data_IF_680712895872
#
_entry.id   IF_680712895872
#
_cell.length_a   1.000
_cell.length_b   1.000
_cell.length_c   1.000
_cell.angle_alpha   90.00
_cell.angle_beta   90.00
_cell.angle_gamma   90.00
#
_symmetry.space_group_name_H-M   'P 1'
#
loop_
_entity.id
_entity.type
_entity.pdbx_description
1 polymer ?
#
# COMPACT_ATOMS: atom_id res chain seq x y z
N UNK A 1 -5.47 6.10 12.33
CA UNK A 1 -6.98 5.26 12.26
C UNK A 1 -7.46 4.75 11.71
N UNK A 2 -7.32 3.08 11.26
CA UNK A 2 -7.54 2.57 10.07
C UNK A 2 -9.25 3.09 9.62
N UNK A 3 -9.26 2.74 7.99
CA UNK A 3 -10.91 2.91 7.64
C UNK A 3 -11.19 1.27 7.09
N UNK A 4 -12.11 0.77 7.73
CA UNK A 4 -12.54 -0.81 7.00
C UNK A 4 -13.80 -0.13 6.35
N UNK A 5 -13.75 -0.02 4.88
CA UNK A 5 -14.94 -0.24 3.95
C UNK A 5 -15.49 -1.43 3.45
N UNK A 6 -16.55 -1.95 4.20
CA UNK A 6 -17.48 -2.42 3.44
C UNK A 6 -17.88 -2.38 2.02
N UNK A 7 -17.46 -3.64 1.03
CA UNK A 7 -18.47 -3.04 -0.44
C UNK A 7 -19.16 -4.47 -0.59
N UNK A 8 -20.67 -4.13 -0.28
CA UNK A 8 -21.51 -5.42 -0.31
C UNK A 8 -22.09 -5.10 -2.11
N UNK A 9 -21.59 -6.43 -2.89
CA UNK A 9 -22.72 -6.49 -3.61
C UNK A 9 -24.05 -6.94 -3.02
N UNK A 10 -25.10 -6.15 -3.88
CA UNK A 10 -26.13 -5.78 -4.04
C UNK A 10 -27.13 -6.02 -5.36
N UNK A 11 -26.49 -6.70 -6.10
CA UNK A 11 -26.92 -7.09 -7.66
C UNK A 11 -28.27 -8.29 -6.90
N UNK A 12 -29.05 -8.47 -8.18
CA UNK A 12 -30.13 -9.68 -8.06
C UNK A 12 -29.65 -10.65 -7.99
N UNK A 13 -28.49 -11.19 -8.31
CA UNK A 13 -27.42 -12.37 -8.44
C UNK A 13 -27.33 -12.78 -7.35
N UNK A 14 -27.17 -12.30 -6.43
CA UNK A 14 -26.84 -12.32 -4.56
C UNK A 14 -28.00 -12.86 -4.16
N UNK A 15 -29.28 -13.23 -5.01
CA UNK A 15 -30.22 -14.28 -3.80
C UNK A 15 -30.01 -15.66 -4.43
N UNK A 16 -29.19 -16.29 -5.22
CA UNK A 16 -28.96 -17.44 -5.17
C UNK A 16 -28.63 -17.76 -3.59
N UNK A 17 -29.00 -19.29 -3.74
CA UNK A 17 -29.40 -19.88 -2.81
C UNK A 17 -28.54 -20.89 -2.05
N UNK A 18 -27.93 -21.10 -1.31
CA UNK A 18 -26.57 -22.41 -0.89
C UNK A 18 -27.29 -23.75 -0.69
N UNK A 19 -26.53 -24.35 -0.31
CA UNK A 19 -27.19 -25.76 0.49
C UNK A 19 -27.58 -25.97 2.08
N UNK A 20 -27.34 -24.51 2.40
CA UNK A 20 -28.15 -24.23 3.64
C UNK A 20 -29.27 -23.56 4.14
N UNK A 21 -29.48 -23.21 2.52
CA UNK A 21 -30.82 -22.23 2.51
C UNK A 21 -30.98 -20.76 2.96
N UNK A 22 -29.60 -20.37 2.66
CA UNK A 22 -29.31 -18.69 2.62
C UNK A 22 -28.72 -18.53 1.52
N UNK A 23 -28.88 -17.26 1.53
CA UNK A 23 -28.86 -16.47 0.37
C UNK A 23 -27.72 -16.08 -0.21
N UNK A 24 -26.69 -15.84 -0.90
CA UNK A 24 -25.59 -15.16 -0.90
C UNK A 24 -24.83 -13.59 -0.10
N UNK A 25 -26.56 -13.00 -0.37
CA UNK A 25 -26.62 -11.88 0.67
C UNK A 25 -26.28 -12.05 2.18
N UNK A 26 -27.63 -12.88 2.59
CA UNK A 26 -27.29 -13.08 3.89
C UNK A 26 -26.42 -13.84 4.52
N UNK A 27 -25.41 -14.67 3.57
CA UNK A 27 -23.87 -14.40 4.36
C UNK A 27 -22.77 -13.92 3.75
N UNK A 28 -22.98 -12.84 3.07
CA UNK A 28 -22.14 -11.44 3.25
C UNK A 28 -22.41 -10.90 4.66
N UNK A 29 -23.68 -10.03 5.40
CA UNK A 29 -24.09 -9.91 5.74
C UNK A 29 -23.59 -10.33 7.22
N UNK A 30 -23.87 -11.65 7.13
CA UNK A 30 -22.95 -12.38 8.21
C UNK A 30 -21.75 -12.73 8.18
N UNK A 31 -20.83 -12.43 7.33
CA UNK A 31 -19.24 -12.26 7.60
C UNK A 31 -18.97 -11.14 7.58
N UNK A 32 -19.55 -9.83 7.45
CA UNK A 32 -19.13 -8.77 7.87
C UNK A 32 -19.30 -8.35 9.85
N UNK A 33 -20.49 -9.11 10.22
CA UNK A 33 -20.61 -8.95 11.32
C UNK A 33 -19.68 -10.41 11.89
N UNK A 34 -18.99 -11.11 11.31
CA UNK A 34 -18.21 -11.87 12.30
C UNK A 34 -16.78 -11.38 12.00
N UNK A 35 -16.68 -10.47 10.26
CA UNK A 35 -15.37 -9.66 10.90
C UNK A 35 -15.50 -8.83 12.24
N UNK A 36 -16.30 -7.95 12.05
CA UNK A 36 -16.22 -7.38 13.03
C UNK A 36 -16.34 -7.29 14.47
N UNK A 37 -17.16 -8.38 14.77
CA UNK A 37 -16.85 -9.73 16.37
C UNK A 37 -14.89 -9.92 16.17
N UNK A 38 -14.56 -10.52 15.04
CA UNK A 38 -12.97 -11.11 14.90
C UNK A 38 -11.96 -9.54 15.43
N UNK A 39 -12.50 -8.71 14.77
CA UNK A 39 -11.48 -7.52 14.84
C UNK A 39 -11.70 -6.63 15.96
N UNK A 40 -12.73 -7.02 16.96
CA UNK A 40 -13.15 -6.32 18.22
C UNK A 40 -11.91 -6.57 19.27
N UNK A 41 -11.88 -7.91 19.02
CA UNK A 41 -10.98 -8.33 20.19
C UNK A 41 -9.51 -8.18 20.20
N UNK A 42 -9.43 -7.36 19.14
CA UNK A 42 -8.28 -6.30 19.06
C UNK A 42 -7.54 -5.42 19.55
N UNK A 43 -7.52 -4.93 20.93
CA UNK A 43 -7.52 -3.44 21.40
C UNK A 43 -7.24 -2.54 20.53
N UNK A 44 -6.51 -2.56 19.02
CA UNK A 44 -5.98 -1.64 18.55
C UNK A 44 -7.60 -1.00 17.83
N UNK A 45 -8.80 -1.76 17.69
CA UNK A 45 -9.83 -1.81 16.98
C UNK A 45 -10.50 -0.69 17.35
N UNK A 46 -10.27 0.07 18.64
CA UNK A 46 -11.18 0.98 19.31
C UNK A 46 -11.41 2.39 18.06
N UNK A 47 -10.26 2.52 17.41
CA UNK A 47 -10.43 3.55 16.42
C UNK A 47 -11.09 3.61 15.14
N UNK A 48 -11.28 2.15 15.02
CA UNK A 48 -11.53 2.08 13.64
C UNK A 48 -12.66 2.53 13.16
N UNK A 49 -12.76 2.84 11.92
CA UNK A 49 -14.07 3.37 11.27
C UNK A 49 -14.48 2.29 10.03
N UNK A 50 -15.72 2.35 10.32
CA UNK A 50 -16.58 1.47 9.09
C UNK A 50 -17.12 2.35 8.27
N UNK A 51 -17.40 1.76 6.61
CA UNK A 51 -18.06 2.27 6.06
C UNK A 51 -19.19 1.31 5.24
N UNK A 52 -19.87 1.38 4.75
CA UNK A 52 -20.93 0.51 3.99
C UNK A 52 -21.17 0.99 2.53
N UNK A 53 -20.92 0.57 1.76
CA UNK A 53 -21.18 0.58 0.00
C UNK A 53 -21.90 -0.65 -0.45
N UNK A 54 -22.49 -0.14 -1.21
CA UNK A 54 -23.71 -1.01 -2.29
C UNK A 54 -23.47 -0.92 -3.46
N UNK A 55 -23.74 -1.56 -4.61
CA UNK A 55 -23.83 -1.57 -5.74
C UNK A 55 -24.81 -0.60 -6.61
N UNK A 56 -25.54 0.30 -5.79
CA UNK A 56 -26.36 1.35 -6.21
C UNK A 56 -25.80 2.38 -6.82
N UNK A 57 -26.05 3.50 -7.29
CA UNK A 57 -25.80 4.70 -8.21
C UNK A 57 -25.89 5.76 -6.70
N UNK A 58 -24.24 5.90 -7.23
CA UNK A 58 -24.16 7.68 -5.90
C UNK A 58 -25.70 8.85 -5.95
N UNK A 59 -26.12 8.72 -4.66
CA UNK A 59 -25.39 8.61 -3.67
C UNK A 59 -25.96 7.57 -3.49
N UNK A 60 -26.78 6.90 -3.40
CA UNK A 60 -27.62 6.05 -2.57
C UNK A 60 -26.97 4.55 -2.19
N UNK A 61 -25.77 4.60 -3.35
CA UNK A 61 -24.75 3.27 -2.89
C UNK A 61 -24.27 3.65 -1.93
N UNK A 62 -24.03 4.66 -0.97
CA UNK A 62 -23.31 5.00 0.38
C UNK A 62 -24.44 4.89 1.46
N UNK A 63 -24.59 3.60 2.44
CA UNK A 63 -25.36 3.30 2.99
C UNK A 63 -24.86 4.13 4.67
N UNK A 64 -23.61 3.79 4.57
CA UNK A 64 -22.45 4.30 6.02
C UNK A 64 -21.58 4.97 5.64
N UNK A 65 -21.14 6.83 5.54
CA UNK A 65 -20.16 6.91 5.40
C UNK A 65 -19.10 8.07 6.71
N UNK A 66 -18.53 9.19 6.20
CA UNK A 66 -17.76 9.94 7.30
C UNK A 66 -18.64 10.68 8.87
N UNK A 67 -19.65 10.19 8.52
CA UNK A 67 -20.87 11.20 9.52
C UNK A 67 -21.54 10.14 10.46
N UNK A 68 -20.98 8.72 9.98
CA UNK A 68 -22.43 8.00 10.69
C UNK A 68 -21.58 6.82 11.95
N UNK A 69 -22.26 6.76 12.71
CA UNK A 69 -22.09 6.00 13.35
C UNK A 69 -21.95 4.05 13.21
N UNK A 70 -21.65 3.31 14.50
CA UNK A 70 -21.90 2.07 14.26
C UNK A 70 -23.19 1.42 14.47
N UNK A 71 -23.74 1.91 15.10
CA UNK A 71 -25.66 1.96 14.66
C UNK A 71 -26.64 2.11 13.89
N UNK A 72 -26.03 2.99 13.04
CA UNK A 72 -26.00 3.34 11.47
C UNK A 72 -25.77 2.56 10.70
N UNK A 73 -24.76 2.49 11.26
CA UNK A 73 -23.60 1.14 10.13
C UNK A 73 -24.56 0.18 10.24
N UNK A 74 -24.77 -0.73 11.25
CA UNK A 74 -25.41 -2.12 11.41
C UNK A 74 -26.83 -2.03 10.95
N UNK A 75 -27.75 -0.92 11.19
CA UNK A 75 -29.17 -0.71 10.38
C UNK A 75 -28.85 -0.88 9.38
N UNK A 76 -27.79 -0.13 8.61
CA UNK A 76 -28.41 0.16 6.69
C UNK A 76 -27.76 -0.83 6.32
N UNK A 77 -26.36 -1.91 6.83
CA UNK A 77 -26.28 -3.72 6.90
C UNK A 77 -27.51 -5.03 6.93
N UNK A 78 -28.48 -4.67 7.37
CA UNK A 78 -29.31 -5.23 8.30
C UNK A 78 -30.86 -5.54 6.51
N UNK A 79 -30.47 -3.96 6.34
CA UNK A 79 -31.34 -3.54 5.26
C UNK A 79 -31.12 -3.44 3.90
N UNK A 80 -29.80 -3.99 4.08
CA UNK A 80 -29.54 -4.17 2.21
C UNK A 80 -30.38 -5.47 1.74
N UNK A 81 -30.25 -4.81 0.89
CA UNK A 81 -31.58 -5.97 -0.34
C UNK A 81 -31.04 -6.03 -1.81
N UNK A 82 -31.30 -7.28 -2.35
CA UNK A 82 -30.42 -8.02 -3.39
C UNK A 82 -31.33 -7.63 -4.75
N UNK A 83 -31.45 -6.50 -5.24
CA UNK A 83 -32.35 -6.11 -6.28
C UNK A 83 -31.57 -5.35 -7.54
N UNK A 84 -30.30 -5.13 -7.45
CA UNK A 84 -29.89 -4.31 -8.39
C UNK A 84 -28.67 -5.07 -9.81
N UNK A 85 -27.87 -4.27 -10.24
CA UNK A 85 -27.25 -4.60 -10.98
C UNK A 85 -25.80 -4.88 -10.97
N UNK A 86 -25.19 -6.13 -11.28
CA UNK A 86 -23.59 -6.21 -10.46
C UNK A 86 -22.68 -4.84 -11.48
N UNK A 87 -22.88 -3.90 -10.92
CA UNK A 87 -21.98 -2.41 -11.33
C UNK A 87 -20.40 -2.60 -9.91
N UNK A 88 -19.88 -3.77 -10.26
CA UNK A 88 -18.39 -3.32 -9.56
C UNK A 88 -17.75 -2.38 -9.65
N UNK A 89 -17.43 -1.91 -10.77
CA UNK A 89 -16.51 -0.58 -11.40
C UNK A 89 -17.24 0.82 -10.88
N UNK A 90 -18.38 0.82 -10.85
CA UNK A 90 -19.30 2.33 -10.30
C UNK A 90 -19.16 1.96 -8.79
N UNK A 91 -19.50 0.63 -8.01
CA UNK A 91 -19.18 0.78 -7.07
C UNK A 91 -17.53 0.67 -6.07
N UNK A 92 -16.47 0.41 -7.06
CA UNK A 92 -14.94 0.41 -6.58
C UNK A 92 -14.51 2.30 -7.18
N UNK A 93 -15.41 2.50 -8.32
CA UNK A 93 -15.26 3.85 -8.33
C UNK A 93 -15.48 4.97 -7.15
N UNK A 94 -16.65 4.75 -6.94
CA UNK A 94 -17.88 5.47 -5.43
C UNK A 94 -17.17 5.35 -3.85
N UNK A 95 -17.05 4.00 -3.83
CA UNK A 95 -15.65 3.96 -2.72
C UNK A 95 -13.73 4.55 -2.53
N UNK A 96 -13.48 4.31 -3.62
CA UNK A 96 -12.38 5.24 -3.85
C UNK A 96 -12.30 6.73 -3.66
N UNK A 97 -13.55 7.29 -4.19
CA UNK A 97 -14.03 8.68 -3.79
C UNK A 97 -14.11 9.03 -2.90
N UNK A 98 -14.83 8.35 -2.19
CA UNK A 98 -15.58 8.26 -0.80
C UNK A 98 -14.47 8.27 -0.20
N UNK A 99 -13.16 7.56 -0.05
CA UNK A 99 -12.09 7.43 1.06
C UNK A 99 -11.14 8.92 0.95
N UNK A 100 -10.74 9.28 -0.48
CA UNK A 100 -9.95 10.53 -1.23
C UNK A 100 -10.93 11.21 -0.94
N UNK A 101 -12.21 11.74 -0.18
CA UNK A 101 -12.65 13.30 -0.08
C UNK A 101 -11.97 13.75 0.64
N UNK A 102 -11.50 13.69 2.66
CA UNK A 102 -10.37 14.21 3.08
C UNK A 102 -8.83 14.54 3.18
N UNK A 103 -8.55 13.76 1.94
CA UNK A 103 -7.32 13.76 1.86
C UNK A 103 -6.40 14.96 1.68
N UNK A 104 -6.71 15.59 0.58
CA UNK A 104 -6.51 17.04 0.50
C UNK A 104 -6.23 17.96 1.47
N UNK A 105 -7.37 18.18 2.02
CA UNK A 105 -7.96 19.31 3.24
C UNK A 105 -7.29 18.54 4.46
N UNK A 106 -6.89 17.17 4.83
CA UNK A 106 -5.79 16.85 6.16
C UNK A 106 -4.66 16.91 5.43
N UNK A 107 -3.92 17.65 4.24
CA UNK A 107 -3.13 17.36 3.99
C UNK A 107 -2.05 15.77 3.87
N UNK A 108 -2.83 15.10 3.99
CA UNK A 108 -2.12 13.44 4.08
C UNK A 108 -1.06 13.60 2.57
N UNK A 109 -2.17 14.60 1.11
CA UNK A 109 -1.56 13.79 -0.02
C UNK A 109 -1.01 15.40 -0.27
N UNK A 110 -0.17 15.63 0.00
CA UNK A 110 0.94 17.09 -0.02
C UNK A 110 1.93 16.42 -1.39
N UNK A 111 1.22 17.00 -2.98
CA UNK A 111 1.66 17.16 -3.73
C UNK A 111 2.80 18.24 -3.62
N UNK A 112 4.21 17.57 -4.37
CA UNK A 112 5.34 18.10 -4.64
C UNK A 112 6.29 18.47 -3.51
N UNK A 113 5.67 17.68 -2.15
CA UNK A 113 6.56 18.06 -1.21
C UNK A 113 7.24 17.06 -0.72
N UNK A 114 7.43 15.98 -1.89
CA UNK A 114 7.55 14.12 -1.48
C UNK A 114 6.44 13.69 -1.30
N UNK A 115 6.36 12.64 -0.33
CA UNK A 115 5.41 11.74 0.09
C UNK A 115 5.91 11.20 1.49
N UNK A 116 5.31 11.83 2.18
CA UNK A 116 5.74 11.16 3.74
C UNK A 116 5.05 9.86 4.10
N UNK A 117 5.78 9.05 4.30
CA UNK A 117 4.86 7.74 4.73
C UNK A 117 4.53 7.78 6.59
N UNK A 118 4.61 8.65 7.11
CA UNK A 118 4.11 8.85 8.50
C UNK A 118 2.58 9.32 7.96
N UNK A 119 2.49 10.03 7.01
CA UNK A 119 0.90 10.64 7.04
C UNK A 119 -0.06 9.63 6.41
N UNK A 120 -0.85 9.29 7.04
CA UNK A 120 -1.57 7.89 7.05
C UNK A 120 -3.03 8.42 7.10
N UNK A 121 -3.70 7.81 6.06
CA UNK A 121 -5.38 7.18 6.78
C UNK A 121 -5.72 5.65 6.04
N UNK A 122 -4.69 5.02 6.83
CA UNK A 122 -4.66 3.21 6.09
C UNK A 122 -6.44 2.55 5.84
N UNK A 123 -6.71 2.50 4.90
CA UNK A 123 -8.02 1.96 4.30
C UNK A 123 -7.90 0.69 3.55
N UNK A 124 -8.90 -0.39 4.10
CA UNK A 124 -9.41 -1.83 3.60
C UNK A 124 -10.36 -2.04 2.80
N UNK A 125 -10.57 -1.85 1.80
CA UNK A 125 -11.84 -2.07 1.36
C UNK A 125 -11.64 -3.43 0.98
N UNK A 126 -12.67 -4.18 1.78
CA UNK A 126 -13.54 -5.73 1.62
C UNK A 126 -14.88 -5.33 0.82
N UNK A 127 -14.85 -6.42 -0.60
CA UNK A 127 -15.62 -6.58 -1.24
C UNK A 127 -15.97 -8.17 -1.48
N UNK A 128 -17.69 -8.14 -1.19
CA UNK A 128 -18.03 -9.23 -1.10
C UNK A 128 -19.06 -9.42 -2.33
N UNK A 129 -18.90 -10.51 -2.94
CA UNK A 129 -19.78 -10.65 -4.35
C UNK A 129 -19.65 -12.00 -4.93
N UNK A 130 -20.77 -12.51 -6.14
CA UNK A 130 -20.64 -13.94 -5.84
C UNK A 130 -19.16 -13.85 -7.18
N UNK A 131 -18.89 -13.26 -7.43
CA UNK A 131 -17.96 -13.36 -8.95
C UNK A 131 -18.64 -13.64 -10.20
N UNK A 132 -19.86 -13.27 -10.08
CA UNK A 132 -20.23 -13.41 -11.46
C UNK A 132 -20.04 -12.26 -12.43
N UNK A 133 -20.70 -12.39 -13.88
CA UNK A 133 -20.70 -11.69 -15.22
C UNK A 133 -21.13 -10.31 -14.38
N UNK A 134 -20.52 -9.38 -14.80
CA UNK A 134 -20.41 -7.83 -14.74
C UNK A 134 -21.66 -7.40 -15.77
N UNK A 135 -22.78 -6.56 -14.80
CA UNK A 135 -23.66 -5.91 -15.72
C UNK A 135 -23.51 -4.66 -15.54
N UNK A 136 -24.44 -3.97 -16.83
CA UNK A 136 -24.02 -2.69 -16.49
C UNK A 136 -25.38 -2.41 -17.41
N UNK A 137 -26.37 -1.26 -17.65
CA UNK A 137 -27.81 -0.98 -18.23
C UNK A 137 -27.28 -1.41 -19.61
N UNK A 138 -26.66 -1.00 -20.42
CA UNK A 138 -25.78 -1.43 -21.38
C UNK A 138 -25.98 -3.06 -21.74
N UNK A 139 -25.85 -3.71 -21.09
CA UNK A 139 -25.19 -5.18 -21.56
C UNK A 139 -24.55 -6.09 -20.12
N UNK A 140 -23.65 -7.20 -20.25
CA UNK A 140 -22.75 -7.56 -20.04
C UNK A 140 -21.51 -7.45 -20.34
N UNK A 141 -20.75 -7.32 -19.43
CA UNK A 141 -19.43 -6.99 -19.11
C UNK A 141 -18.10 -8.01 -18.95
N UNK A 142 -17.36 -8.07 -20.34
CA UNK A 142 -16.16 -9.05 -19.77
C UNK A 142 -15.13 -8.75 -18.89
N UNK A 143 -14.90 -7.30 -18.91
CA UNK A 143 -14.01 -6.87 -18.46
C UNK A 143 -14.30 -5.12 -17.20
N UNK A 144 -13.33 -5.52 -15.89
CA UNK A 144 -13.69 -4.40 -15.19
C UNK A 144 -13.05 -3.48 -15.41
N UNK A 145 -13.76 -1.79 -15.89
CA UNK A 145 -13.26 -1.00 -16.35
C UNK A 145 -14.02 -0.16 -15.30
N UNK A 146 -12.89 0.95 -14.38
CA UNK A 146 -13.82 2.13 -13.44
C UNK A 146 -14.17 3.26 -14.30
N UNK A 147 -14.92 3.63 -14.43
CA UNK A 147 -15.71 4.81 -14.82
C UNK A 147 -15.03 5.64 -14.46
N UNK A 148 -14.41 7.18 -15.29
CA UNK A 148 -13.62 8.39 -15.34
C UNK A 148 -14.48 9.36 -15.01
N UNK A 149 -16.07 9.33 -15.23
CA UNK A 149 -16.76 10.15 -15.12
C UNK A 149 -16.98 11.02 -13.55
N UNK A 150 -16.95 12.54 -13.66
CA UNK A 150 -16.81 12.96 -12.41
C UNK A 150 -15.08 13.07 -11.83
N UNK A 151 -14.07 13.98 -12.10
CA UNK A 151 -13.06 13.33 -11.40
C UNK A 151 -13.04 14.58 -9.82
N UNK A 152 -13.10 14.29 -8.86
CA UNK A 152 -12.89 14.91 -7.64
C UNK A 152 -11.96 16.46 -8.02
N UNK A 153 -12.17 17.22 -7.39
CA UNK A 153 -11.26 18.32 -7.12
C UNK A 153 -9.63 17.66 -6.98
N UNK A 154 -8.50 17.80 -7.61
CA UNK A 154 -7.22 17.35 -7.15
C UNK A 154 -7.37 15.79 -7.69
N UNK A 155 -8.15 15.56 -8.28
CA UNK A 155 -7.75 13.84 -8.85
C UNK A 155 -6.90 14.17 -9.68
N UNK A 156 -6.56 14.52 -10.11
CA UNK A 156 -5.87 14.79 -11.96
C UNK A 156 -4.28 14.81 -11.53
N UNK A 157 -4.09 14.73 -10.17
CA UNK A 157 -2.60 15.36 -9.38
C UNK A 157 -2.67 13.07 -9.07
N UNK A 158 -3.31 12.24 -8.98
CA UNK A 158 -2.68 11.34 -9.36
C UNK A 158 -3.34 10.15 -10.63
N UNK A 159 -2.63 9.41 -11.28
CA UNK A 159 -2.76 8.68 -12.52
C UNK A 159 -4.29 7.69 -11.92
N UNK A 160 -3.89 7.21 -10.91
CA UNK A 160 -4.69 6.22 -10.26
C UNK A 160 -6.21 5.92 -9.37
N UNK A 161 -7.09 5.74 -9.18
CA UNK A 161 -8.18 5.76 -8.25
C UNK A 161 -8.28 5.86 -7.10
N UNK A 162 -6.89 4.78 -6.53
CA UNK A 162 -6.55 4.45 -5.38
C UNK A 162 -5.64 5.04 -4.71
N UNK A 163 -5.07 5.44 -3.09
CA UNK A 163 -3.89 5.67 -2.92
C UNK A 163 -2.91 4.39 -2.35
N UNK A 164 -1.31 4.77 -1.85
CA UNK A 164 -0.77 3.80 -1.75
C UNK A 164 -0.79 3.18 0.01
N UNK A 165 -2.02 3.66 0.33
CA UNK A 165 -2.49 3.02 2.05
C UNK A 165 -3.88 2.68 1.75
N UNK A 166 -4.26 2.44 0.69
CA UNK A 166 -5.39 1.19 0.29
C UNK A 166 -4.91 0.30 -0.50
N UNK A 167 -5.77 -0.44 -0.02
CA UNK A 167 -5.72 -2.12 -0.48
C UNK A 167 -7.46 -2.73 -0.42
N UNK A 168 -7.09 -3.64 -1.42
CA UNK A 168 -8.49 -3.97 -2.09
C UNK A 168 -8.73 -5.76 -1.69
N UNK A 169 -9.48 -6.40 -0.75
CA UNK A 169 -9.28 -7.63 -0.49
C UNK A 169 -11.24 -7.81 -1.06
N UNK A 170 -11.00 -9.17 -2.06
CA UNK A 170 -12.31 -9.49 -2.22
C UNK A 170 -12.65 -11.14 -1.75
N UNK A 171 -13.80 -11.50 -1.35
CA UNK A 171 -14.27 -12.52 -0.97
C UNK A 171 -15.36 -13.02 -2.28
N UNK A 172 -14.97 -13.66 -2.97
CA UNK A 172 -15.63 -13.95 -3.57
C UNK A 172 -16.42 -15.34 -3.57
N UNK A 173 -18.16 -15.74 -3.31
CA UNK A 173 -18.63 -16.36 -2.91
C UNK A 173 -18.66 -17.01 -4.22
N UNK A 174 -18.41 -18.85 -4.15
CA UNK A 174 -18.77 -19.57 -4.96
C UNK A 174 -19.28 -20.96 -3.85
N UNK A 175 -20.31 -20.85 -2.86
CA UNK A 175 -20.85 -21.77 -2.17
C UNK A 175 -21.82 -22.41 -3.10
N UNK A 176 -21.63 -23.92 -3.22
CA UNK A 176 -22.92 -24.23 -4.04
C UNK A 176 -24.01 -24.41 -3.23
N UNK A 177 -24.91 -24.38 -4.45
CA UNK A 177 -26.23 -25.22 -3.84
C UNK A 177 -26.34 -26.14 -3.66
N UNK A 178 -25.57 -27.08 -3.82
CA UNK A 178 -25.64 -28.89 -3.44
C UNK A 178 -24.86 -29.13 -2.50
N UNK A 179 -25.13 -29.87 -1.55
CA UNK A 179 -23.98 -30.16 -0.44
C UNK A 179 -22.78 -30.68 -1.37
N UNK A 180 -21.20 -30.10 -1.49
CA UNK A 180 -20.08 -31.07 -1.91
C UNK A 180 -19.82 -32.65 -0.74
N UNK A 181 -19.83 -33.73 -1.45
CA UNK A 181 -19.24 -34.55 -0.58
C UNK A 181 -17.70 -34.75 -1.19
N UNK A 182 -16.90 -33.46 -2.38
CA UNK A 182 -15.29 -33.66 -2.19
C UNK A 182 -14.92 -33.07 -1.16
N UNK A 183 -13.51 -33.99 -0.50
CA UNK A 183 -12.81 -33.16 0.55
C UNK A 183 -12.32 -31.85 0.03
N UNK A 184 -12.44 -30.97 1.13
CA UNK A 184 -12.38 -29.88 1.05
C UNK A 184 -10.35 -29.76 1.13
N UNK A 185 -9.91 -29.10 0.13
CA UNK A 185 -7.99 -29.26 0.19
C UNK A 185 -7.85 -28.49 0.88
N UNK A 186 -7.04 -29.75 1.38
CA UNK A 186 -5.75 -28.66 3.24
C UNK A 186 -4.85 -28.12 2.69
N UNK A 187 -5.34 -26.94 2.83
CA UNK A 187 -4.30 -26.19 2.38
C UNK A 187 -5.43 -24.30 2.60
N UNK A 188 -4.33 -23.15 2.30
CA UNK A 188 -4.44 -21.98 2.21
C UNK A 188 -6.07 -21.80 1.10
N UNK A 189 -6.79 -21.12 1.50
CA UNK A 189 -7.76 -20.86 0.37
C UNK A 189 -7.56 -19.70 -0.77
N UNK A 190 -7.61 -20.57 -2.05
CA UNK A 190 -7.32 -20.56 -3.13
C UNK A 190 -7.71 -19.20 -3.80
N UNK A 191 -6.49 -18.27 -4.90
CA UNK A 191 -7.47 -16.82 -5.15
C UNK A 191 -8.17 -17.10 -6.38
N UNK A 192 -9.34 -16.24 -6.65
CA UNK A 192 -10.02 -16.43 -7.37
C UNK A 192 -9.80 -15.85 -8.82
N UNK A 193 -10.49 -16.41 -10.18
CA UNK A 193 -9.82 -15.68 -11.26
C UNK A 193 -11.45 -15.01 -12.10
N UNK A 194 -11.86 -13.68 -11.21
CA UNK A 194 -12.56 -13.18 -11.58
C UNK A 194 -12.07 -11.50 -12.16
N UNK A 195 -13.06 -11.08 -12.38
CA UNK A 195 -12.32 -9.52 -13.09
C UNK A 195 -11.95 -8.75 -11.76
N UNK A 196 -12.37 -8.43 -10.54
CA UNK A 196 -11.93 -7.75 -9.69
C UNK A 196 -10.37 -8.78 -9.16
N UNK A 197 -9.85 -9.37 -9.20
CA UNK A 197 -9.00 -10.19 -8.89
C UNK A 197 -7.63 -9.01 -9.77
N UNK A 198 -7.30 -8.91 -10.49
CA UNK A 198 -6.26 -7.81 -11.04
C UNK A 198 -6.41 -6.60 -10.15
N UNK A 199 -7.30 -5.98 -9.79
CA UNK A 199 -7.53 -4.61 -8.77
C UNK A 199 -6.97 -4.76 -7.35
N UNK A 200 -7.31 -5.87 -6.96
CA UNK A 200 -6.93 -6.34 -5.75
C UNK A 200 -4.89 -6.85 -5.53
N UNK A 201 -4.67 -7.01 -6.92
CA UNK A 201 -3.43 -7.24 -6.96
C UNK A 201 -2.61 -5.95 -6.94
N UNK A 202 -3.40 -5.34 -7.81
CA UNK A 202 -2.79 -3.55 -8.12
C UNK A 202 -2.40 -2.55 -6.98
N UNK A 203 -3.89 -3.27 -6.26
CA UNK A 203 -4.38 -2.34 -5.21
C UNK A 203 -2.76 -3.20 -3.70
N UNK A 204 -2.14 -4.09 -3.94
CA UNK A 204 -1.40 -4.69 -2.55
C UNK A 204 -2.23 -5.27 -1.65
N UNK A 205 -3.55 -5.99 -2.16
CA UNK A 205 -4.10 -6.52 -1.50
C UNK A 205 -4.76 -8.22 -2.37
N UNK A 206 -5.71 -8.70 -2.17
CA UNK A 206 -6.15 -9.93 -2.50
C UNK A 206 -7.16 -10.86 -2.75
N UNK A 207 -7.59 -11.08 -3.92
CA UNK A 207 -9.17 -12.30 -3.82
C UNK A 207 -9.02 -13.32 -3.10
N UNK A 208 -9.99 -13.66 -2.75
CA UNK A 208 -10.12 -15.12 -1.85
C UNK A 208 -11.13 -15.97 -2.52
N UNK A 209 -11.42 -17.69 -3.60
CA UNK A 209 -12.35 -17.72 -3.54
C UNK A 209 -12.89 -18.65 -2.48
N UNK A 210 -14.50 -18.36 -2.08
CA UNK A 210 -14.50 -19.22 -0.74
C UNK A 210 -15.67 -19.93 -0.98
N UNK A 211 -15.62 -21.46 -1.13
CA UNK A 211 -16.09 -22.71 -1.51
C UNK A 211 -17.52 -22.65 -0.12
N UNK A 212 -16.62 -22.68 1.08
CA UNK A 212 -17.54 -23.19 2.10
C UNK A 212 -17.71 -22.32 3.60
N UNK A 213 -18.73 -22.12 4.19
CA UNK A 213 -18.67 -21.24 5.35
C UNK A 213 -17.34 -21.63 6.47
N UNK A 214 -16.27 -22.74 6.49
CA UNK A 214 -15.24 -23.23 6.91
C UNK A 214 -14.26 -21.85 6.19
N UNK A 215 -13.95 -22.14 5.07
CA UNK A 215 -13.32 -21.42 4.39
C UNK A 215 -13.73 -19.96 4.31
N UNK A 216 -14.50 -19.40 4.11
CA UNK A 216 -15.31 -17.95 4.82
C UNK A 216 -14.40 -17.67 6.43
N UNK A 217 -14.35 -18.71 7.08
CA UNK A 217 -14.46 -18.00 7.95
C UNK A 217 -12.55 -17.56 8.46
N UNK A 218 -12.05 -18.87 7.80
CA UNK A 218 -10.61 -18.82 7.91
C UNK A 218 -9.95 -17.60 6.82
N UNK A 219 -10.38 -17.29 5.91
CA UNK A 219 -10.87 -15.89 4.92
C UNK A 219 -10.68 -14.44 5.96
N UNK A 220 -11.82 -14.47 7.09
CA UNK A 220 -12.09 -13.54 7.68
C UNK A 220 -10.77 -13.19 9.09
N UNK A 221 -10.67 -14.59 9.45
CA UNK A 221 -9.40 -14.64 10.48
C UNK A 221 -8.05 -13.73 9.78
N UNK A 222 -7.74 -14.73 8.51
CA UNK A 222 -6.53 -13.63 7.64
C UNK A 222 -6.50 -12.31 7.40
N UNK A 223 -7.55 -12.20 7.22
CA UNK A 223 -7.95 -10.71 6.97
C UNK A 223 -7.78 -9.47 7.76
N UNK A 224 -8.32 -9.82 9.04
CA UNK A 224 -8.11 -9.29 10.34
C UNK A 224 -6.66 -9.03 10.53
N UNK A 225 -5.32 -10.17 10.48
CA UNK A 225 -4.61 -10.08 10.68
C UNK A 225 -3.84 -9.27 9.45
N UNK A 226 -4.24 -8.44 8.61
CA UNK A 226 -3.82 -7.99 7.03
C UNK A 226 -3.89 -6.44 7.32
N UNK A 227 -5.10 -6.37 8.82
CA UNK A 227 -5.13 -4.62 8.83
C UNK A 227 -4.01 -4.19 9.60
N UNK A 228 -3.15 -3.91 9.01
CA UNK A 228 -2.04 -3.35 9.29
C UNK A 228 -1.92 -2.12 8.63
N UNK A 229 -0.98 -1.05 9.20
CA UNK A 229 -0.69 0.25 8.88
C UNK A 229 0.58 0.27 8.21
N UNK A 230 0.53 0.79 6.99
CA UNK A 230 1.54 0.83 6.03
C UNK A 230 0.96 1.78 4.93
N UNK A 231 2.19 1.34 3.88
CA UNK A 231 2.15 1.97 2.45
C UNK A 231 2.54 0.89 1.34
N UNK A 232 2.40 1.19 0.48
CA UNK A 232 2.41 -0.11 -0.60
C UNK A 232 3.16 0.83 -1.54
N UNK A 233 4.79 -0.16 -1.87
CA UNK A 233 5.92 0.92 -2.66
C UNK A 233 6.18 -0.50 -3.68
N UNK A 234 6.55 -0.14 -4.93
CA UNK A 234 7.05 -1.03 -6.16
C UNK A 234 8.61 -0.68 -5.88
N UNK A 235 8.94 -1.93 -5.37
CA UNK A 235 10.37 -2.03 -5.34
C UNK A 235 10.69 -2.83 -6.79
N UNK A 236 11.87 -1.85 -7.48
CA UNK A 236 12.35 -2.68 -9.31
C UNK A 236 13.93 -2.56 -8.88
N UNK A 237 14.86 -3.77 -9.18
CA UNK A 237 15.60 -3.54 -9.14
C UNK A 237 16.60 -2.92 -10.59
N UNK A 238 17.40 -2.22 -10.65
CA UNK A 238 18.25 -1.67 -11.56
C UNK A 238 19.43 -2.09 -11.09
N UNK A 239 20.73 -1.95 -12.45
CA UNK A 239 21.70 -2.63 -13.22
C UNK A 239 22.39 -3.66 -12.85
N UNK A 240 23.52 -4.13 -12.56
CA UNK A 240 23.30 -6.01 -12.65
C UNK A 240 22.74 -6.53 -11.37
N UNK A 241 22.95 -8.00 -11.59
CA UNK A 241 22.47 -8.58 -10.86
C UNK A 241 23.63 -8.62 -9.20
N UNK A 242 23.69 -8.97 -8.48
CA UNK A 242 24.26 -8.95 -7.26
C UNK A 242 25.63 -10.28 -7.26
N UNK A 243 27.08 -10.34 -6.93
CA UNK A 243 27.24 -11.47 -7.31
C UNK A 243 27.43 -12.15 -6.22
N UNK A 244 27.23 -13.38 -6.97
CA UNK A 244 27.05 -15.06 -6.71
C UNK A 244 27.38 -15.00 -4.80
N UNK A 245 26.78 -16.02 -4.12
CA UNK A 245 26.79 -16.37 -2.92
C UNK A 245 28.40 -17.11 -2.69
N UNK A 246 29.41 -16.81 -1.43
CA UNK A 246 30.58 -17.20 -1.82
C UNK A 246 30.50 -18.78 -1.34
N UNK A 247 29.32 -19.25 -0.62
CA UNK A 247 28.81 -20.25 -0.14
C UNK A 247 27.97 -21.63 -0.59
N UNK A 248 27.66 -20.72 -1.77
CA UNK A 248 26.24 -22.15 -2.20
C UNK A 248 26.49 -22.58 -3.61
N UNK A 249 25.81 -23.42 -4.07
CA UNK A 249 25.98 -24.56 -5.09
C UNK A 249 25.89 -23.52 -6.49
N UNK A 250 26.91 -23.42 -6.92
CA UNK A 250 26.86 -22.35 -7.81
C UNK A 250 25.57 -22.52 -9.02
N UNK A 251 24.58 -21.82 -9.03
CA UNK A 251 23.35 -22.16 -9.76
C UNK A 251 23.92 -20.91 -10.55
N UNK A 252 23.97 -21.59 -12.23
CA UNK A 252 23.93 -20.50 -12.87
C UNK A 252 22.80 -19.59 -13.07
N UNK A 253 23.08 -18.07 -13.29
CA UNK A 253 22.33 -17.34 -13.55
C UNK A 253 20.78 -17.84 -13.99
N UNK A 254 19.97 -17.69 -13.26
CA UNK A 254 18.56 -18.05 -13.93
C UNK A 254 18.23 -17.16 -14.95
N UNK A 255 18.38 -17.39 -16.29
CA UNK A 255 18.20 -16.06 -17.53
C UNK A 255 16.33 -15.68 -17.49
N UNK A 256 16.34 -14.20 -16.95
CA UNK A 256 15.26 -13.48 -16.83
C UNK A 256 14.84 -12.79 -16.29
N UNK A 257 13.84 -12.22 -15.58
CA UNK A 257 13.26 -11.44 -14.54
C UNK A 257 12.62 -12.90 -13.53
N UNK A 258 13.85 -12.44 -12.17
CA UNK A 258 13.13 -13.19 -11.27
C UNK A 258 12.43 -12.65 -10.66
N UNK A 259 11.27 -13.51 -9.39
CA UNK A 259 10.24 -12.79 -8.62
C UNK A 259 11.01 -11.43 -7.69
N UNK A 260 12.02 -11.46 -7.76
CA UNK A 260 12.78 -10.91 -6.90
C UNK A 260 13.11 -9.42 -6.92
N UNK A 261 13.06 -9.04 -8.67
CA UNK A 261 13.45 -8.03 -9.51
C UNK A 261 12.28 -7.11 -8.94
N UNK A 262 11.60 -7.46 -9.42
CA UNK A 262 10.27 -6.48 -9.18
C UNK A 262 9.07 -6.97 -8.25
N UNK A 263 8.96 -5.94 -6.74
CA UNK A 263 8.56 -6.51 -5.43
C UNK A 263 7.18 -4.78 -5.02
N UNK A 264 5.81 -5.80 -5.52
CA UNK A 264 4.98 -4.56 -5.09
C UNK A 264 4.31 -5.08 -3.50
N UNK A 265 5.07 -4.68 -2.69
CA UNK A 265 5.03 -4.68 -0.64
C UNK A 265 4.51 -3.64 -0.27
N UNK A 266 3.72 -3.81 0.72
CA UNK A 266 3.93 -2.67 1.95
C UNK A 266 5.03 -2.39 2.84
N UNK A 267 5.04 -1.87 3.45
CA UNK A 267 6.19 -1.14 3.98
C UNK A 267 5.39 -0.84 5.56
N UNK A 268 5.71 -1.87 6.70
CA UNK A 268 4.91 -0.66 7.77
C UNK A 268 5.23 0.15 8.31
N UNK A 269 4.36 0.78 8.68
CA UNK A 269 4.53 2.27 9.56
C UNK A 269 4.11 2.54 10.48
N UNK A 270 4.62 1.87 11.90
CA UNK A 270 4.50 1.42 13.44
C UNK A 270 4.19 2.68 13.95
N UNK A 271 2.81 3.01 14.78
CA UNK A 271 2.75 4.11 15.44
C UNK A 271 3.98 4.24 16.55
N UNK A 272 4.41 5.50 16.77
CA UNK A 272 5.21 5.81 17.91
C UNK A 272 4.63 4.74 19.40
N UNK A 273 5.71 4.78 19.89
CA UNK A 273 4.68 4.12 21.57
C UNK A 273 4.65 4.79 22.32
N UNK A 274 5.12 6.35 22.22
CA UNK A 274 4.77 7.23 23.08
C UNK A 274 3.91 8.22 22.75
N UNK A 275 4.04 8.49 21.35
CA UNK A 275 2.95 9.38 21.01
C UNK A 275 1.48 9.29 20.38
N UNK A 276 1.99 7.86 19.91
CA UNK A 276 0.78 6.91 19.77
C UNK A 276 0.21 7.30 18.06
N UNK A 277 1.35 7.73 17.13
CA UNK A 277 1.09 8.38 15.72
C UNK A 277 2.64 8.02 14.97
N UNK A 278 2.59 7.80 14.19
CA UNK A 278 3.58 7.44 13.05
C UNK A 278 4.57 8.72 13.08
N UNK A 279 5.76 8.61 13.87
CA UNK A 279 6.49 9.82 13.21
C UNK A 279 7.69 9.46 12.16
N UNK A 280 8.02 10.26 11.36
CA UNK A 280 9.14 10.30 10.22
C UNK A 280 9.47 12.10 10.07
N UNK A 281 10.58 11.74 9.43
CA UNK A 281 11.46 12.86 9.10
C UNK A 281 11.56 13.02 7.46
N UNK A 282 11.71 12.10 7.10
CA UNK A 282 12.32 12.14 5.62
C UNK A 282 11.42 11.79 4.90
N UNK A 283 10.82 12.24 3.79
CA UNK A 283 10.14 12.48 2.65
C UNK A 283 10.76 11.01 1.95
N UNK A 284 10.10 9.88 0.74
CA UNK A 284 10.23 9.15 -0.70
C UNK A 284 10.47 10.47 -1.47
N UNK A 285 11.14 11.00 -2.02
CA UNK A 285 11.58 11.84 -3.11
C UNK A 285 10.16 11.84 -4.37
N UNK A 286 9.76 12.60 -4.32
CA UNK A 286 8.94 12.32 -6.23
C UNK A 286 9.77 12.16 -7.25
N UNK A 287 9.07 11.68 -8.40
CA UNK A 287 9.34 11.19 -9.51
C UNK A 287 9.55 11.94 -10.76
N UNK A 288 9.49 13.24 -10.06
CA UNK A 288 9.80 14.41 -11.36
C UNK A 288 10.76 15.47 -10.39
N UNK A 289 11.14 16.53 -11.50
CA UNK A 289 11.98 17.88 -10.36
C UNK A 289 10.90 18.62 -10.51
N UNK A 290 10.39 19.40 -9.09
CA UNK A 290 9.49 20.22 -9.28
C UNK A 290 10.08 21.54 -9.64
N UNK A 291 9.58 22.48 -11.05
CA UNK A 291 10.18 23.32 -11.52
C UNK A 291 8.94 24.42 -10.47
N UNK A 292 10.21 25.63 -9.73
CA UNK A 292 9.06 26.81 -9.26
C UNK A 292 8.63 27.59 -10.57
N UNK A 293 8.67 27.42 -11.95
CA UNK A 293 8.21 28.03 -12.92
C UNK A 293 7.23 27.32 -13.59
N UNK A 294 6.92 26.02 -13.43
CA UNK A 294 5.61 24.99 -13.62
C UNK A 294 4.59 25.39 -12.90
N UNK A 295 3.46 26.00 -13.97
CA UNK A 295 2.38 26.01 -13.33
C UNK A 295 1.16 25.11 -13.08
N UNK A 296 2.21 24.02 -13.68
CA UNK A 296 0.86 22.63 -13.29
C UNK A 296 2.84 21.50 -12.94
N UNK A 297 1.61 20.32 -11.77
CA UNK A 297 2.80 19.76 -10.92
C UNK A 297 1.98 18.05 -11.92
N UNK A 298 3.68 17.14 -12.83
CA UNK A 298 2.61 16.06 -12.79
C UNK A 298 2.00 15.09 -12.06
N UNK A 299 1.40 14.01 -12.64
CA UNK A 299 0.39 13.11 -11.94
C UNK A 299 1.50 12.45 -10.84
N UNK A 300 1.32 12.29 -9.66
CA UNK A 300 2.09 10.79 -9.07
C UNK A 300 1.17 9.94 -9.72
N UNK A 301 2.19 8.47 -9.45
CA UNK A 301 1.42 7.45 -9.70
C UNK A 301 1.04 6.58 -8.14
N UNK A 302 -0.03 6.36 -7.81
CA UNK A 302 -0.11 6.14 -6.58
C UNK A 302 0.62 5.30 -5.28
N UNK A 303 1.20 4.05 -6.20
CA UNK A 303 2.81 3.55 -5.33
C UNK A 303 3.96 4.39 -6.38
N UNK A 304 5.01 4.69 -5.01
CA UNK A 304 6.14 4.93 -5.75
C UNK A 304 6.63 4.10 -6.18
N UNK A 305 7.45 4.34 -7.42
CA UNK A 305 8.87 3.27 -7.94
C UNK A 305 10.05 3.70 -7.29
N UNK A 306 10.42 2.50 -6.80
CA UNK A 306 11.48 2.72 -5.65
C UNK A 306 12.43 2.11 -6.74
N UNK A 307 13.45 2.09 -7.26
CA UNK A 307 14.41 1.64 -7.47
C UNK A 307 15.62 1.05 -6.56
N UNK A 308 16.44 -0.28 -6.49
CA UNK A 308 17.25 -0.77 -5.70
C UNK A 308 18.39 -1.00 -6.38
N UNK A 309 19.42 -0.54 -6.09
CA UNK A 309 20.96 -1.12 -6.79
C UNK A 309 21.66 -2.32 -6.12
N UNK A 310 22.39 -3.70 -6.45
CA UNK A 310 22.59 -4.48 -5.86
C UNK A 310 24.03 -4.73 -5.45
N UNK A 311 24.45 -3.44 -5.41
CA UNK A 311 25.93 -2.86 -5.24
C UNK A 311 26.07 -3.14 -3.98
N UNK A 312 26.82 -4.31 -2.52
CA UNK A 312 27.01 -3.94 -1.43
C UNK A 312 27.77 -2.83 -1.19
N UNK A 313 26.88 -1.89 -0.29
CA UNK A 313 27.55 -0.74 0.52
C UNK A 313 27.50 -0.95 1.79
N UNK A 314 28.39 -0.16 2.27
CA UNK A 314 28.86 0.01 3.90
C UNK A 314 26.85 1.14 4.56
N UNK A 315 26.55 0.52 5.27
CA UNK A 315 25.66 1.51 6.16
C UNK A 315 26.16 2.66 6.73
N UNK A 316 25.96 4.01 6.28
CA UNK A 316 26.35 5.33 6.57
C UNK A 316 25.20 5.66 8.17
N UNK A 317 25.65 6.26 8.95
CA UNK A 317 25.33 6.66 9.92
C UNK A 317 25.99 7.52 11.07
N UNK A 318 25.46 8.71 10.89
CA UNK A 318 25.83 9.80 11.47
C UNK A 318 25.07 9.77 13.10
N UNK A 319 25.69 10.68 14.00
CA UNK A 319 25.65 10.56 15.46
C UNK A 319 24.40 11.77 15.27
N UNK A 320 23.47 11.69 15.42
CA UNK A 320 22.35 13.00 15.61
C UNK A 320 21.65 13.27 14.48
N UNK A 321 22.09 12.76 13.44
CA UNK A 321 21.05 12.79 12.08
C UNK A 321 20.17 11.69 12.03
N UNK A 322 18.68 11.88 12.47
CA UNK A 322 17.14 11.53 12.08
C UNK A 322 17.47 10.48 11.20
N UNK A 323 17.09 9.36 10.96
CA UNK A 323 16.59 8.49 10.07
C UNK A 323 15.40 7.89 9.95
N UNK A 324 14.51 7.24 9.08
CA UNK A 324 13.63 6.38 9.39
C UNK A 324 13.68 4.99 9.03
N UNK A 325 13.04 3.97 10.16
CA UNK A 325 13.11 2.59 9.57
C UNK A 325 11.82 2.29 9.43
N UNK A 326 11.66 1.33 8.43
CA UNK A 326 10.21 0.58 7.92
C UNK A 326 10.90 -0.66 7.70
N UNK A 327 9.84 -1.49 8.48
CA UNK A 327 10.14 -2.81 8.17
C UNK A 327 9.31 -3.39 6.75
N UNK A 328 9.58 -4.22 5.52
CA UNK A 328 9.31 -4.47 4.79
C UNK A 328 8.19 -5.91 4.85
N UNK A 329 7.08 -5.85 4.28
CA UNK A 329 6.13 -7.30 4.54
C UNK A 329 7.20 -8.36 3.58
N UNK A 330 6.96 -9.50 4.16
CA UNK A 330 7.90 -10.29 3.56
C UNK A 330 7.27 -10.83 1.89
N UNK A 331 8.56 -11.14 1.18
CA UNK A 331 8.64 -11.11 -0.61
C UNK A 331 8.95 -12.22 -1.22
N UNK A 332 9.02 -12.91 -1.70
CA UNK A 332 10.65 -12.62 -2.79
C UNK A 332 11.68 -12.27 -2.84
N UNK A 333 11.84 -10.91 -3.06
CA UNK A 333 12.70 -9.56 -2.40
C UNK A 333 13.48 -9.64 -1.04
N UNK A 334 12.54 -9.76 0.21
CA UNK A 334 13.01 -9.93 1.32
C UNK A 334 13.52 -11.06 1.89
N UNK A 335 13.20 -12.34 1.28
CA UNK A 335 13.74 -13.49 1.15
C UNK A 335 15.41 -13.66 0.74
N UNK A 336 15.44 -12.83 -0.73
CA UNK A 336 16.31 -13.10 -1.22
C UNK A 336 17.49 -12.13 -0.15
N UNK A 337 17.09 -11.32 0.16
CA UNK A 337 18.00 -10.09 0.89
C UNK A 337 18.61 -11.19 1.86
N UNK A 338 17.59 -11.45 2.87
CA UNK A 338 18.10 -12.53 3.98
C UNK A 338 18.80 -13.88 3.73
N UNK A 339 18.39 -14.53 2.81
CA UNK A 339 19.22 -15.54 2.14
C UNK A 339 20.92 -15.19 2.04
N UNK A 340 20.99 -14.27 1.67
CA UNK A 340 22.50 -13.94 1.54
C UNK A 340 23.39 -13.92 2.76
N UNK A 341 22.68 -13.66 4.09
CA UNK A 341 23.14 -13.45 5.34
C UNK A 341 24.09 -12.32 5.67
N UNK A 342 24.19 -11.30 4.82
CA UNK A 342 24.74 -10.76 5.15
C UNK A 342 24.66 -9.14 5.66
N UNK A 343 23.98 -8.88 7.18
CA UNK A 343 23.42 -8.14 7.69
C UNK A 343 24.42 -6.26 8.05
N UNK A 344 25.55 -6.64 7.48
CA UNK A 344 27.02 -5.57 7.41
C UNK A 344 26.47 -4.80 6.22
N UNK A 345 25.85 -5.15 5.28
CA UNK A 345 25.92 -4.90 3.79
C UNK A 345 24.42 -4.23 3.66
N UNK A 346 24.40 -3.00 3.06
CA UNK A 346 23.24 -2.44 2.52
C UNK A 346 22.68 -1.79 0.81
N UNK A 347 21.55 -2.14 0.29
CA UNK A 347 21.40 -1.88 -0.83
C UNK A 347 20.86 -0.69 -1.37
N UNK A 348 21.37 0.50 -1.80
CA UNK A 348 21.02 1.72 -1.98
C UNK A 348 19.61 2.16 -2.47
N UNK A 349 18.83 2.93 -2.59
CA UNK A 349 17.53 2.82 -3.25
C UNK A 349 17.29 4.23 -3.89
N UNK A 350 16.61 4.43 -5.07
CA UNK A 350 16.78 5.59 -5.83
C UNK A 350 15.41 5.71 -6.42
N UNK A 351 14.64 7.18 -6.33
CA UNK A 351 13.57 7.32 -7.78
C UNK A 351 13.54 7.78 -8.69
N UNK A 352 13.32 7.62 -9.99
CA UNK A 352 13.98 8.33 -10.83
C UNK A 352 13.36 9.21 -11.01
N UNK A 353 14.18 10.91 -11.96
CA UNK A 353 14.06 11.62 -12.26
C UNK A 353 13.66 12.77 -10.82
N UNK A 354 14.20 12.12 -9.99
CA UNK A 354 14.07 13.15 -8.89
C UNK A 354 15.01 13.84 -8.42
N UNK A 355 16.33 13.88 -9.22
CA UNK A 355 17.29 14.62 -9.58
C UNK A 355 17.00 15.30 -11.06
N UNK A 356 17.68 16.66 -11.05
CA UNK A 356 17.77 17.66 -12.09
C UNK A 356 19.05 17.54 -13.09
N UNK A 357 19.72 16.42 -12.51
CA UNK A 357 20.70 16.07 -13.69
C UNK A 357 21.31 14.56 -13.77
N UNK A 358 20.26 13.91 -13.15
CA UNK A 358 20.17 12.43 -12.79
C UNK A 358 18.78 11.28 -13.06
N UNK A 359 19.04 10.67 -14.53
CA UNK A 359 17.50 10.26 -14.57
C UNK A 359 17.19 9.29 -13.82
N UNK A 360 18.60 8.51 -12.83
CA UNK A 360 18.04 7.47 -11.60
C UNK A 360 17.61 8.11 -10.46
N UNK A 361 18.15 9.38 -10.39
CA UNK A 361 18.17 9.84 -9.14
C UNK A 361 18.96 9.99 -8.16
N UNK A 362 18.90 10.65 -7.16
CA UNK A 362 20.28 10.13 -5.69
C UNK A 362 19.62 9.42 -5.02
N UNK A 363 20.60 8.62 -4.30
CA UNK A 363 20.16 7.66 -2.67
C UNK A 363 19.40 8.43 -1.88
N UNK A 364 18.06 8.02 -1.33
CA UNK A 364 17.57 8.53 -0.70
C UNK A 364 17.33 7.28 0.63
N UNK A 365 18.08 6.85 0.50
CA UNK A 365 17.70 5.36 1.62
C UNK A 365 18.69 4.18 0.79
N UNK A 366 18.31 3.11 2.18
CA UNK A 366 18.79 1.92 1.46
C UNK A 366 18.10 0.82 2.45
N UNK A 367 18.02 -0.69 1.44
CA UNK A 367 17.49 -1.79 2.00
C UNK A 367 18.44 -2.76 2.90
N UNK A 368 18.16 -2.97 4.36
CA UNK A 368 19.12 -3.26 4.78
C UNK A 368 18.34 -5.12 5.72
N UNK A 369 19.27 -6.31 5.43
CA UNK A 369 18.54 -6.91 6.60
C UNK A 369 18.72 -6.18 8.02
N UNK A 370 17.59 -7.05 9.32
CA UNK A 370 18.15 -7.14 10.57
C UNK A 370 19.41 -7.73 10.89
N UNK A 371 19.96 -7.18 12.08
CA UNK A 371 20.91 -8.25 12.68
C UNK A 371 20.39 -9.61 12.92
N UNK A 372 18.94 -10.07 13.43
CA UNK A 372 18.88 -11.11 13.36
C UNK A 372 18.49 -11.86 12.42
N UNK A 373 18.19 -10.59 11.40
CA UNK A 373 18.32 -11.90 9.80
C UNK A 373 16.61 -12.13 10.08
N UNK A 374 15.66 -11.37 10.24
CA UNK A 374 14.16 -12.08 10.98
C UNK A 374 13.42 -10.98 9.72
N UNK A 375 13.92 -10.09 9.23
CA UNK A 375 13.28 -9.16 8.65
C UNK A 375 13.95 -8.10 7.30
N UNK A 376 13.42 -7.42 6.21
CA UNK A 376 14.03 -6.50 5.83
C UNK A 376 13.80 -4.99 6.04
N UNK A 377 14.25 -3.95 6.52
CA UNK A 377 13.91 -3.14 6.24
C UNK A 377 14.65 -2.07 5.62
N UNK A 378 13.68 -1.12 5.22
CA UNK A 378 13.91 0.27 4.72
C UNK A 378 14.26 1.42 5.13
N UNK A 379 15.81 1.52 5.15
CA UNK A 379 16.23 3.19 5.58
C UNK A 379 15.78 4.37 5.01
N UNK A 380 14.76 5.14 5.67
CA UNK A 380 14.67 6.49 4.58
C UNK A 380 15.78 7.30 5.15
N UNK A 381 16.53 8.10 3.98
CA UNK A 381 17.56 8.78 4.66
C UNK A 381 17.33 10.26 4.31
N UNK A 382 18.06 11.13 4.67
CA UNK A 382 18.31 12.34 3.59
C UNK A 382 18.58 12.05 2.21
N UNK A 383 17.90 12.82 1.33
CA UNK A 383 18.29 12.89 -0.41
C UNK A 383 19.83 12.97 -0.12
N UNK A 384 20.31 12.38 -1.35
CA UNK A 384 22.01 11.90 -1.51
C UNK A 384 22.85 12.41 -0.19
N UNK A 385 22.24 11.14 0.86
CA UNK A 385 22.92 11.21 2.30
C UNK A 385 24.47 10.71 2.12
N UNK A 386 25.28 9.92 1.01
CA UNK A 386 26.54 9.70 0.74
C UNK A 386 27.11 11.07 0.82
N UNK A 387 26.78 12.02 0.38
CA UNK A 387 27.83 13.31 0.33
C UNK A 387 27.09 14.38 1.32
N UNK A 388 26.14 14.19 2.16
CA UNK A 388 25.53 14.82 3.28
C UNK A 388 26.30 13.99 4.30
N UNK A 389 26.34 13.45 4.49
CA UNK A 389 26.69 12.66 6.23
C UNK A 389 27.78 12.79 6.27
N UNK A 390 29.23 12.90 5.19
CA UNK A 390 30.52 12.72 5.93
C UNK A 390 30.84 14.50 5.79
N UNK A 391 29.81 15.56 5.59
CA UNK A 391 30.14 16.91 5.22
C UNK A 391 29.79 17.16 6.72
N UNK A 392 28.37 16.07 7.08
CA UNK A 392 27.96 16.88 8.70
C UNK A 392 29.04 16.33 9.67
N UNK A 393 29.39 14.98 9.66
CA UNK A 393 30.25 14.48 10.67
C UNK A 393 31.77 15.37 10.56
N UNK A 394 31.78 15.88 9.28
CA UNK A 394 33.74 16.81 8.84
C UNK A 394 33.11 17.92 9.93
N UNK A 395 32.02 18.40 9.91
CA UNK A 395 31.54 19.46 10.94
C UNK A 395 31.05 19.53 12.16
N UNK A 396 31.07 18.37 12.18
CA UNK A 396 30.47 18.11 14.14
C UNK A 396 31.80 17.67 14.44
N UNK A 397 32.80 16.65 14.08
CA UNK A 397 33.81 15.86 14.47
C UNK A 397 35.13 16.91 14.25
N UNK A 398 35.58 17.39 13.46
CA UNK A 398 36.48 18.08 13.05
C UNK A 398 36.57 19.64 13.02
N UNK A 399 35.28 20.56 12.81
CA UNK A 399 34.76 21.66 12.78
C UNK A 399 34.91 22.51 14.23
N UNK A 400 33.76 20.76 14.95
CA UNK A 400 33.23 21.82 16.31
C UNK A 400 32.11 22.38 16.09
N UNK A 401 31.12 22.40 15.03
CA UNK A 401 30.30 23.74 14.44
C UNK A 401 30.69 24.43 14.04
N UNK A 402 31.64 25.14 13.61
CA UNK A 402 32.56 26.25 13.32
C UNK A 402 32.54 26.02 11.65
N UNK A 403 31.69 25.98 10.76
CA UNK A 403 31.79 26.04 9.40
C UNK A 403 32.82 26.62 8.37
N UNK A 404 34.08 25.83 7.79
CA UNK A 404 35.09 26.83 7.35
C UNK A 404 34.70 26.97 6.04
N UNK A 405 35.32 28.23 4.87
CA UNK A 405 35.09 28.15 3.66
C UNK A 405 35.10 27.42 2.79
N UNK A 406 35.76 26.12 2.82
CA UNK A 406 35.81 25.35 1.92
C UNK A 406 34.45 24.24 2.59
N UNK A 407 34.29 24.44 3.88
CA UNK A 407 33.34 23.41 3.89
C UNK A 407 32.13 24.00 3.50
N UNK A 408 31.77 25.51 3.48
CA UNK A 408 30.52 26.24 3.02
C UNK A 408 30.06 25.76 1.60
N UNK A 409 31.62 26.35 0.64
CA UNK A 409 31.05 26.20 -0.81
C UNK A 409 30.84 24.80 -0.77
N UNK A 410 31.11 23.48 -0.53
CA UNK A 410 30.77 22.21 -1.11
C UNK A 410 29.47 21.78 -0.12
N UNK A 411 29.04 22.10 1.00
CA UNK A 411 27.50 22.08 1.34
C UNK A 411 26.75 23.31 0.63
N UNK A 412 26.96 24.56 0.39
CA UNK A 412 26.36 25.00 -1.13
C UNK A 412 26.30 24.28 -2.58
N UNK A 413 27.16 23.64 -2.66
CA UNK A 413 27.25 23.05 -3.78
C UNK A 413 26.15 22.02 -3.92
N UNK A 414 26.17 21.17 -2.64
CA UNK A 414 24.95 20.20 -2.45
C UNK A 414 23.99 20.88 -2.35
N UNK A 415 23.26 21.53 -1.75
CA UNK A 415 22.31 22.75 -1.66
C UNK A 415 21.13 22.44 -2.98
N UNK A 416 22.56 22.83 -3.89
CA UNK A 416 21.84 23.02 -5.72
C UNK A 416 21.21 22.07 -6.26
N UNK A 417 22.02 20.54 -5.79
CA UNK A 417 21.36 19.79 -6.32
C UNK A 417 20.06 19.00 -5.82
N UNK A 418 19.83 19.37 -4.21
CA UNK A 418 18.57 18.73 -3.52
C UNK A 418 17.69 19.17 -4.38
N UNK A 419 16.65 18.89 -4.12
CA UNK A 419 14.87 19.60 -4.48
C UNK A 419 14.52 20.39 -3.83
N UNK A 420 14.02 21.34 -3.66
CA UNK A 420 13.79 22.52 -2.93
C UNK A 420 13.17 21.75 -1.86
N UNK A 421 12.00 21.04 -1.70
CA UNK A 421 11.21 20.74 -0.68
C UNK A 421 11.87 19.89 0.36
N UNK A 422 13.11 19.25 0.30
CA UNK A 422 14.02 18.82 0.97
C UNK A 422 14.47 19.34 2.42
N UNK A 423 14.99 21.16 1.91
CA UNK A 423 15.50 22.12 1.92
C UNK A 423 14.29 22.39 3.75
N UNK A 424 13.46 22.15 3.80
CA UNK A 424 12.48 22.86 4.32
C UNK A 424 12.31 21.38 5.85
N UNK A 425 12.84 20.37 5.45
CA UNK A 425 12.76 19.42 6.68
C UNK A 425 14.38 19.69 7.46
N UNK A 426 13.66 19.57 9.16
CA UNK A 426 14.50 20.52 10.00
C UNK A 426 15.88 19.22 10.04
N UNK A 427 16.65 19.45 9.50
CA UNK A 427 17.52 18.47 9.45
C UNK A 427 18.52 18.43 10.87
N UNK A 428 18.40 19.37 12.11
CA UNK A 428 18.90 19.41 13.35
C UNK A 428 18.10 19.69 14.32
#
# INVERSE_FOLDING_TARGET
MPVLLFLVDTSASMNQRTHLGTTYLDIAKGAVETFMKLRSRDPASRGDRYMLVSFEETPLGIKAGWKENHATFMMELKNLQAVGLSTVGQALRTSFDLLNLNRLVSGIDNYGQGRNPFFLEPSVIIAITDGGKLTSSSGVQDELHLPLTTPLPGSELTKEPFRWDQRLFALVLRISGHASVEAEPLGGVPSDDSAITPMCEVTGGRSYSVFSQRMLNQCLESLVQKVQSGVVINFEKTGPDPAPLEDGPAEPPKPGPQPWHCSHRLIYVRPNPKTGVPVGHWPIPEAFWPDQNSPTLPPRSAHPHVRFSCVDTEPMVVDKVPFDKYELEPSPLTQYILERKSPHTCWQVFVCNSAKYSDLGQPFGYLKASTALTCVNLFVMPYDYPVLLPLLDDLCKVHKFKPTMKWRQSFENYLKTLPPYYIGVNIV
#
